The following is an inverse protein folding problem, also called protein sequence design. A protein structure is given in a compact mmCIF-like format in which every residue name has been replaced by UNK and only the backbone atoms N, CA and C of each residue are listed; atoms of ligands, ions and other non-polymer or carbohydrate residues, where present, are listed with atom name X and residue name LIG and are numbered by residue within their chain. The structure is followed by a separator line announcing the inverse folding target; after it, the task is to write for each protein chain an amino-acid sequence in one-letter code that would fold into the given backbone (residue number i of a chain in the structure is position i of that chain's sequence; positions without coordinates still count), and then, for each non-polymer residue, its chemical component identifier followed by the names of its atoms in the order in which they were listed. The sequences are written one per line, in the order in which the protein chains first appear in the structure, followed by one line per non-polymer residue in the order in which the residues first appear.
data_IF_369583760188
#
_entry.id   IF_369583760188
#
_cell.length_a   1.000
_cell.length_b   1.000
_cell.length_c   1.000
_cell.angle_alpha   90.00
_cell.angle_beta   90.00
_cell.angle_gamma   90.00
#
_symmetry.space_group_name_H-M   'P 1'
#
loop_
_entity.id
_entity.type
_entity.pdbx_description
1 polymer ?
#
# COMPACT_ATOMS: atom_id res chain seq x y z
N UNK A 1 -24.58 5.95 -19.83
CA UNK A 1 -23.44 6.76 -20.01
C UNK A 1 -22.47 6.83 -19.49
N UNK A 2 -21.13 6.08 -19.93
CA UNK A 2 -20.60 5.17 -18.75
C UNK A 2 -18.89 6.18 -19.31
N UNK A 3 -18.02 6.84 -18.80
CA UNK A 3 -17.18 7.28 -18.78
C UNK A 3 -16.06 6.28 -18.66
N UNK A 4 -15.31 5.65 -19.50
CA UNK A 4 -14.60 4.89 -19.21
C UNK A 4 -13.06 5.68 -19.61
N UNK A 5 -12.17 5.86 -18.05
CA UNK A 5 -11.27 6.33 -17.50
C UNK A 5 -10.07 5.21 -17.88
N UNK A 6 -9.83 5.34 -18.99
CA UNK A 6 -8.23 4.61 -18.67
C UNK A 6 -7.07 5.05 -18.23
N UNK A 7 -7.09 4.87 -16.75
CA UNK A 7 -5.89 5.30 -16.30
C UNK A 7 -4.79 4.51 -16.77
N UNK A 8 -3.55 4.56 -17.50
CA UNK A 8 -2.25 4.52 -17.28
C UNK A 8 -1.68 4.82 -16.35
N UNK A 9 -1.68 3.18 -15.37
CA UNK A 9 -0.51 3.49 -14.03
C UNK A 9 0.75 2.88 -14.72
N UNK A 10 1.30 3.99 -14.94
CA UNK A 10 2.85 3.90 -15.23
C UNK A 10 3.33 3.22 -13.61
N UNK A 11 3.94 1.98 -13.64
CA UNK A 11 4.37 1.27 -12.30
C UNK A 11 5.75 1.62 -12.03
N UNK A 12 6.67 2.65 -11.29
CA UNK A 12 8.21 3.19 -10.83
C UNK A 12 8.00 2.12 -10.26
N UNK A 13 8.51 1.08 -10.41
CA UNK A 13 8.70 0.07 -9.63
C UNK A 13 10.01 0.24 -9.29
N UNK A 14 10.56 1.37 -8.70
CA UNK A 14 11.75 1.82 -7.83
C UNK A 14 11.91 0.56 -6.35
N UNK A 15 12.82 -0.26 -6.54
CA UNK A 15 13.10 -1.02 -5.73
C UNK A 15 13.20 -0.53 -4.33
N UNK A 16 12.41 -0.54 -3.20
CA UNK A 16 12.09 -0.06 -1.77
C UNK A 16 13.68 -0.54 -1.13
N UNK A 17 14.79 -1.10 -1.64
CA UNK A 17 15.81 -1.66 -1.10
C UNK A 17 16.65 -0.75 -1.87
N UNK A 18 16.65 0.54 -2.46
CA UNK A 18 17.11 1.77 -3.22
C UNK A 18 17.42 2.71 -2.16
N UNK A 19 16.79 2.72 -1.10
CA UNK A 19 16.53 3.86 -0.22
C UNK A 19 17.26 4.02 0.88
N UNK A 20 18.63 3.31 1.21
CA UNK A 20 19.02 3.15 2.46
C UNK A 20 19.97 4.52 2.98
N UNK A 21 19.77 5.28 2.13
CA UNK A 21 20.44 6.63 2.59
C UNK A 21 19.80 7.92 2.37
N UNK A 22 18.67 7.69 2.43
CA UNK A 22 17.46 9.13 2.12
C UNK A 22 16.29 9.15 2.75
N UNK A 23 15.88 9.95 2.29
CA UNK A 23 13.74 10.25 2.75
C UNK A 23 13.81 9.58 1.29
N UNK A 24 12.27 8.67 1.25
CA UNK A 24 11.95 8.12 -0.01
C UNK A 24 10.07 8.02 0.29
N UNK A 25 9.57 8.06 -0.74
CA UNK A 25 7.97 8.03 -1.23
C UNK A 25 7.57 6.02 -1.19
N UNK A 26 6.99 5.45 -0.52
CA UNK A 26 6.82 4.28 -0.52
C UNK A 26 4.88 4.29 -0.98
N UNK A 27 4.57 3.89 -2.52
CA UNK A 27 2.70 3.47 -3.04
C UNK A 27 2.75 2.44 -2.87
N UNK A 28 1.88 1.58 -2.41
CA UNK A 28 1.07 0.52 -2.59
C UNK A 28 0.10 0.32 -3.40
N UNK A 29 -0.23 -1.14 -3.92
CA UNK A 29 -1.63 -0.76 -4.61
C UNK A 29 -1.82 -2.28 -4.35
N UNK A 30 -2.77 -3.22 -4.51
CA UNK A 30 -3.29 -4.93 -4.24
C UNK A 30 -3.22 -5.12 -6.12
N UNK A 31 -2.75 -6.39 -6.30
CA UNK A 31 -2.93 -6.63 -7.27
C UNK A 31 -3.33 -8.24 -7.33
N UNK A 32 -3.56 -8.90 -6.41
CA UNK A 32 -4.18 -9.99 -6.15
C UNK A 32 -4.45 -9.98 -4.76
N UNK A 33 -5.48 -10.75 -4.54
CA UNK A 33 -6.04 -11.02 -3.09
C UNK A 33 -6.53 -12.46 -3.44
N UNK A 34 -5.76 -13.64 -1.85
CA UNK A 34 -6.64 -14.79 -1.90
C UNK A 34 -6.52 -14.70 -0.14
N UNK A 35 -7.78 -15.16 0.26
CA UNK A 35 -8.18 -14.94 2.01
C UNK A 35 -7.71 -16.49 2.01
N UNK A 36 -6.59 -16.72 2.67
CA UNK A 36 -6.35 -18.27 3.31
C UNK A 36 -7.46 -19.29 3.72
N UNK A 37 -8.95 -18.73 4.50
CA UNK A 37 -10.26 -18.98 4.40
C UNK A 37 -11.10 -18.26 3.38
N UNK A 38 -11.00 -19.40 1.90
CA UNK A 38 -12.18 -18.65 1.20
C UNK A 38 -13.36 -18.78 1.72
N UNK A 39 -14.18 -17.90 1.60
CA UNK A 39 -15.41 -17.32 1.67
C UNK A 39 -16.24 -16.57 0.09
N UNK A 40 -16.87 -17.18 -0.45
CA UNK A 40 -17.69 -16.40 -1.57
C UNK A 40 -18.26 -14.66 -1.16
N UNK A 41 -18.72 -14.92 0.11
CA UNK A 41 -19.07 -13.65 0.58
C UNK A 41 -18.27 -12.38 0.60
N UNK A 42 -16.55 -13.27 0.57
CA UNK A 42 -15.97 -12.20 1.39
C UNK A 42 -15.10 -11.53 -0.27
N UNK A 43 -14.91 -10.33 0.03
CA UNK A 43 -14.59 -9.38 -1.36
C UNK A 43 -12.74 -9.58 -1.55
N UNK A 44 -12.42 -10.46 -2.46
CA UNK A 44 -11.20 -10.38 -3.27
C UNK A 44 -10.50 -9.34 -3.86
N UNK A 45 -11.21 -8.44 -3.88
CA UNK A 45 -10.72 -6.97 -4.79
C UNK A 45 -10.70 -5.91 -4.06
N UNK A 46 -9.73 -5.84 -3.20
CA UNK A 46 -9.75 -4.81 -2.20
C UNK A 46 -9.41 -3.50 -2.84
N UNK A 47 -8.73 -2.96 -4.27
CA UNK A 47 -8.59 -1.26 -5.00
C UNK A 47 -8.06 -1.06 -3.56
N UNK A 48 -7.01 -1.42 -3.15
CA UNK A 48 -5.96 -0.64 -2.68
C UNK A 48 -4.78 0.21 -2.92
N UNK A 49 -5.48 1.49 -2.60
CA UNK A 49 -4.33 2.24 -3.06
C UNK A 49 -3.57 2.87 -1.26
N UNK A 50 -2.26 2.89 -1.49
CA UNK A 50 -1.84 3.21 -0.40
C UNK A 50 -0.13 4.13 -0.52
N UNK A 51 0.11 5.72 0.07
CA UNK A 51 1.06 6.03 0.16
C UNK A 51 1.90 6.44 1.86
N UNK A 52 2.67 6.46 1.41
CA UNK A 52 3.67 6.30 2.88
C UNK A 52 5.16 7.26 2.60
N UNK A 53 4.93 8.20 3.62
CA UNK A 53 6.47 8.88 3.35
C UNK A 53 7.32 8.69 4.96
N UNK A 54 8.45 7.71 4.10
CA UNK A 54 9.79 7.25 5.06
C UNK A 54 11.31 8.95 4.94
N UNK A 55 11.12 9.21 6.30
CA UNK A 55 12.89 9.65 6.49
C UNK A 55 13.85 8.82 6.61
N UNK A 56 14.68 8.93 6.65
CA UNK A 56 16.17 8.29 6.43
C UNK A 56 15.98 7.91 8.06
N UNK A 57 16.23 8.62 9.41
CA UNK A 57 15.84 8.19 10.39
C UNK A 57 14.90 7.22 10.82
N UNK A 58 13.96 6.84 10.05
CA UNK A 58 13.16 6.19 10.31
C UNK A 58 11.37 6.24 10.44
N UNK A 59 11.40 7.79 10.69
CA UNK A 59 10.12 8.16 11.19
C UNK A 59 9.55 7.89 9.71
N UNK A 60 7.87 7.45 9.93
CA UNK A 60 7.19 7.44 9.01
C UNK A 60 5.91 7.56 9.16
N UNK A 61 4.93 7.94 7.98
CA UNK A 61 3.88 9.00 8.06
C UNK A 61 2.78 8.19 6.73
N UNK A 62 2.26 7.73 7.04
CA UNK A 62 1.45 7.17 5.75
C UNK A 62 -0.03 7.39 5.84
N UNK A 63 -0.96 6.67 4.72
CA UNK A 63 -2.10 6.24 4.89
C UNK A 63 -2.51 5.73 3.22
N UNK A 64 -3.71 5.11 3.50
CA UNK A 64 -4.29 3.82 2.48
C UNK A 64 -6.10 3.87 2.46
N UNK A 65 -6.20 3.65 1.32
CA UNK A 65 -8.00 3.25 0.98
C UNK A 65 -7.92 2.22 0.50
N UNK A 66 -9.00 1.26 0.77
CA UNK A 66 -9.19 -0.04 0.46
C UNK A 66 -10.58 -0.21 0.55
N UNK A 67 -10.93 -1.68 0.24
CA UNK A 67 -12.20 -2.09 0.66
C UNK A 67 -11.70 -3.40 1.27
N UNK A 68 -12.65 -3.49 2.45
CA UNK A 68 -12.97 -4.42 3.56
C UNK A 68 -13.44 -5.40 2.64
N UNK A 69 -13.40 -6.72 3.65
CA UNK A 69 -14.28 -7.78 3.08
C UNK A 69 -15.31 -8.14 2.92
N UNK A 70 -16.00 -6.87 3.25
CA UNK A 70 -17.43 -6.50 2.80
C UNK A 70 -17.63 -5.72 1.82
N UNK A 71 -16.78 -5.29 0.74
CA UNK A 71 -16.56 -4.95 -0.02
C UNK A 71 -16.80 -2.90 0.25
N UNK A 72 -17.15 -2.83 0.96
CA UNK A 72 -17.18 -1.38 2.11
C UNK A 72 -15.38 -0.61 2.07
N UNK A 73 -16.05 0.85 1.59
CA UNK A 73 -14.54 1.28 1.71
C UNK A 73 -14.31 1.72 2.65
N UNK A 74 -12.97 1.65 2.78
CA UNK A 74 -12.28 2.15 4.32
C UNK A 74 -11.38 2.87 4.15
N UNK A 75 -10.58 3.57 4.96
CA UNK A 75 -9.49 4.26 5.32
C UNK A 75 -8.58 4.27 6.72
N UNK A 76 -7.41 4.62 6.55
CA UNK A 76 -6.86 4.10 6.98
C UNK A 76 -4.91 5.11 7.03
N UNK A 77 -4.75 5.36 8.37
CA UNK A 77 -3.76 6.62 8.35
C UNK A 77 -3.17 6.23 9.60
N UNK A 78 -1.57 6.29 9.49
CA UNK A 78 -0.79 5.80 10.57
C UNK A 78 0.53 6.70 10.74
N UNK A 79 1.10 6.59 11.84
CA UNK A 79 2.73 7.16 11.99
C UNK A 79 3.57 6.05 12.99
N UNK A 80 4.57 6.20 12.55
CA UNK A 80 5.31 5.19 12.94
C UNK A 80 7.04 5.33 12.84
N UNK A 81 7.67 4.40 13.38
CA UNK A 81 9.11 4.36 13.62
C UNK A 81 9.79 3.47 13.34
N UNK A 82 10.77 2.92 12.24
CA UNK A 82 11.52 1.81 11.76
C UNK A 82 12.58 1.79 12.72
N UNK A 83 13.09 0.61 12.83
CA UNK A 83 14.77 0.65 13.95
C UNK A 83 15.35 -0.34 12.98
N UNK A 84 16.53 0.01 12.30
CA UNK A 84 17.33 -1.08 11.72
C UNK A 84 18.07 -1.24 12.93
N UNK A 85 18.52 -2.72 12.55
CA UNK A 85 19.70 -3.69 13.14
C UNK A 85 20.26 -4.37 12.27
N UNK A 86 21.72 -4.18 12.39
CA UNK A 86 22.76 -4.79 12.13
C UNK A 86 23.22 -6.18 11.96
N UNK A 87 22.38 -6.81 12.94
CA UNK A 87 22.81 -7.92 14.16
C UNK A 87 22.03 -9.17 13.34
N UNK A 88 20.70 -9.14 12.28
CA UNK A 88 20.02 -10.11 12.10
C UNK A 88 20.29 -10.59 10.55
#
# INVERSE_FOLDING_TARGET
MGYLILSLLAVLAAPAWAADDGDFWYLQTSVYTRHFNPDPEHNNHQDLLGLEYNRADGVLAGGATFRNSFSQRSNYAYLGKRFDSDSY
#
